data_IF_365482990036
#
_entry.id   IF_365482990036
#
_cell.length_a   1.000
_cell.length_b   1.000
_cell.length_c   1.000
_cell.angle_alpha   90.00
_cell.angle_beta   90.00
_cell.angle_gamma   90.00
#
_symmetry.space_group_name_H-M   'P 1'
#
loop_
_entity.id
_entity.type
_entity.pdbx_description
1 polymer ?
#
# COMPACT_ATOMS: atom_id res chain seq x y z
N UNK A 1 13.48 -6.34 14.22
CA UNK A 1 13.02 -5.32 12.98
C UNK A 1 11.87 -6.07 12.16
N UNK A 2 10.81 -5.37 13.12
CA UNK A 2 9.67 -6.04 12.28
C UNK A 2 9.12 -5.02 10.82
N UNK A 3 9.23 -5.72 9.90
CA UNK A 3 9.54 -4.45 9.40
C UNK A 3 8.09 -4.46 8.96
N UNK A 4 7.47 -3.14 8.12
CA UNK A 4 6.63 -1.87 8.55
C UNK A 4 5.48 -2.57 7.48
N UNK A 5 4.77 -3.90 7.91
CA UNK A 5 3.65 -5.03 7.49
C UNK A 5 2.28 -3.96 7.32
N UNK A 6 1.51 -4.44 6.31
CA UNK A 6 0.54 -2.84 6.44
C UNK A 6 -0.57 -3.73 7.41
N UNK A 7 -1.06 -2.75 8.31
CA UNK A 7 -1.66 -3.31 9.41
C UNK A 7 -3.49 -3.25 8.60
N UNK A 8 -4.12 -3.95 8.52
CA UNK A 8 -5.35 -4.17 7.87
C UNK A 8 -6.39 -3.93 8.72
N UNK A 9 -7.33 -3.50 8.37
CA UNK A 9 -8.69 -3.09 9.28
C UNK A 9 -9.76 -3.80 8.57
N UNK A 10 -10.79 -4.50 9.51
CA UNK A 10 -11.32 -5.16 8.99
C UNK A 10 -12.67 -4.88 10.07
N UNK A 11 -13.94 -5.10 9.00
CA UNK A 11 -15.51 -5.43 9.58
C UNK A 11 -15.59 -5.99 11.03
N UNK A 12 -14.32 -6.86 11.18
CA UNK A 12 -14.78 -7.73 12.53
C UNK A 12 -13.63 -8.14 13.16
N UNK A 13 -13.72 -8.43 14.68
CA UNK A 13 -12.66 -9.30 15.14
C UNK A 13 -12.22 -10.79 14.22
N UNK A 14 -11.87 -10.79 13.41
CA UNK A 14 -10.97 -12.22 12.88
C UNK A 14 -10.44 -12.20 11.66
N UNK A 15 -9.75 -13.03 11.17
CA UNK A 15 -9.40 -13.35 10.10
C UNK A 15 -10.40 -13.90 8.31
N UNK A 16 -11.60 -13.92 9.10
CA UNK A 16 -12.54 -14.38 8.24
C UNK A 16 -13.22 -13.05 7.68
N UNK A 17 -13.24 -11.82 7.97
CA UNK A 17 -13.98 -10.62 8.26
C UNK A 17 -13.37 -10.09 6.95
N UNK A 18 -13.88 -9.11 6.69
CA UNK A 18 -13.23 -8.42 5.04
C UNK A 18 -12.83 -7.31 5.56
N UNK A 19 -11.29 -7.23 5.01
CA UNK A 19 -10.36 -6.29 4.79
C UNK A 19 -11.34 -5.32 4.32
N UNK A 20 -11.15 -3.58 5.18
CA UNK A 20 -12.40 -2.42 4.39
C UNK A 20 -11.29 -1.41 3.97
N UNK A 21 -10.07 -1.26 4.47
CA UNK A 21 -9.06 -0.44 4.51
C UNK A 21 -7.36 -0.50 5.41
N UNK A 22 -6.59 0.03 4.73
CA UNK A 22 -5.39 -0.07 5.62
C UNK A 22 -5.21 1.09 6.50
N UNK A 23 -4.39 0.87 7.32
CA UNK A 23 -4.27 1.77 8.03
C UNK A 23 -2.60 2.32 7.45
N UNK A 24 -2.59 3.65 7.31
CA UNK A 24 -0.99 4.17 7.00
C UNK A 24 -0.09 4.34 8.36
N UNK A 25 1.00 3.85 7.94
CA UNK A 25 1.90 3.53 8.97
C UNK A 25 2.21 4.26 9.51
N UNK A 26 2.98 4.83 11.19
CA UNK A 26 3.17 5.99 11.65
C UNK A 26 2.13 6.94 11.88
N UNK A 27 0.91 6.97 11.56
CA UNK A 27 -0.09 7.18 12.14
C UNK A 27 -0.90 6.58 13.43
N UNK A 28 -0.69 7.61 14.87
CA UNK A 28 -1.66 7.23 15.81
C UNK A 28 -3.32 7.25 15.36
N UNK A 29 -3.63 6.05 15.73
CA UNK A 29 -5.13 6.02 16.15
C UNK A 29 -5.70 5.83 17.18
N UNK A 30 -6.71 6.39 17.25
CA UNK A 30 -8.16 6.06 18.79
C UNK A 30 -8.40 4.41 18.86
N UNK A 31 -8.29 4.12 19.77
CA UNK A 31 -8.80 2.65 20.29
C UNK A 31 -9.52 2.90 20.83
N UNK A 32 -11.17 2.45 20.83
CA UNK A 32 -12.56 2.83 21.03
C UNK A 32 -12.83 1.49 21.82
N UNK A 33 -12.31 0.03 21.95
CA UNK A 33 -12.43 -1.26 22.03
C UNK A 33 -11.82 -2.11 21.90
N UNK A 34 -11.83 -3.73 22.46
CA UNK A 34 -11.58 -4.45 22.20
C UNK A 34 -11.79 -5.81 22.30
N UNK A 35 -11.65 -6.70 21.72
CA UNK A 35 -12.07 -8.12 21.39
C UNK A 35 -11.16 -9.26 21.29
N UNK A 36 -11.27 -9.83 22.88
CA UNK A 36 -9.56 -10.75 23.04
C UNK A 36 -8.45 -10.05 21.98
N UNK A 37 -7.99 -10.35 20.96
CA UNK A 37 -6.77 -9.86 20.38
C UNK A 37 -6.52 -8.83 19.56
N UNK A 38 -8.16 -8.34 19.32
CA UNK A 38 -8.28 -7.42 18.60
C UNK A 38 -8.82 -6.29 19.20
N UNK A 39 -8.29 -5.41 18.04
CA UNK A 39 -8.07 -3.72 18.73
C UNK A 39 -9.58 -3.10 17.69
N UNK A 40 -10.42 -2.47 18.11
CA UNK A 40 -11.57 -1.91 17.51
C UNK A 40 -10.76 0.03 18.00
N UNK A 41 -10.29 0.10 16.62
CA UNK A 41 -9.90 1.94 16.13
C UNK A 41 -11.00 2.89 15.41
N UNK A 42 -10.94 3.99 16.06
CA UNK A 42 -11.69 5.03 15.33
C UNK A 42 -10.97 5.15 14.10
N UNK A 43 -11.89 5.18 12.77
CA UNK A 43 -11.68 5.87 11.63
C UNK A 43 -11.94 7.22 11.36
N UNK A 44 -12.52 7.71 12.21
CA UNK A 44 -13.30 9.50 12.09
C UNK A 44 -14.60 8.61 11.16
N UNK A 45 -15.18 10.20 11.23
CA UNK A 45 -16.80 10.25 10.69
C UNK A 45 -17.59 8.80 11.10
N UNK A 46 -17.61 8.61 12.18
CA UNK A 46 -18.48 7.61 12.97
C UNK A 46 -18.44 6.36 12.00
N UNK A 47 -17.06 6.31 11.57
CA UNK A 47 -16.67 4.68 10.90
C UNK A 47 -15.41 4.12 11.99
N UNK A 48 -15.65 2.82 12.36
CA UNK A 48 -14.53 2.07 13.13
C UNK A 48 -14.23 0.86 12.32
N UNK A 49 -13.14 0.23 12.87
CA UNK A 49 -12.81 -1.28 12.18
C UNK A 49 -12.00 -1.97 12.87
N UNK A 50 -11.67 -3.15 13.09
CA UNK A 50 -10.47 -4.18 13.72
C UNK A 50 -9.70 -4.44 13.33
N UNK A 51 -8.42 -3.97 14.00
CA UNK A 51 -7.12 -4.30 13.83
C UNK A 51 -6.21 -5.66 14.78
N UNK A 52 -5.52 -6.45 13.87
CA UNK A 52 -4.70 -7.61 14.53
C UNK A 52 -3.93 -6.79 14.70
N UNK A 53 -3.16 -6.44 16.19
CA UNK A 53 -1.84 -6.77 16.32
C UNK A 53 -1.22 -6.50 17.90
N UNK A 54 -0.51 -6.54 18.07
CA UNK A 54 -0.10 -6.71 20.19
C UNK A 54 0.03 -4.88 19.99
N UNK A 55 -0.34 -4.91 21.53
CA UNK A 55 -0.55 -3.08 21.56
C UNK A 55 0.75 -2.39 21.82
N UNK A 56 1.62 -2.92 21.78
CA UNK A 56 2.92 -2.01 22.22
C UNK A 56 3.65 -2.03 20.47
N UNK A 57 2.77 -2.57 19.37
CA UNK A 57 3.03 -2.44 17.88
C UNK A 57 2.36 -1.20 17.33
N UNK A 58 0.81 -0.79 17.72
CA UNK A 58 -0.18 -0.51 17.58
C UNK A 58 0.55 1.48 18.46
N UNK A 59 0.43 2.66 17.61
CA UNK A 59 0.54 3.44 17.94
C UNK A 59 -0.91 4.20 18.21
N UNK A 60 -1.44 4.14 18.78
CA UNK A 60 -2.36 4.51 19.79
C UNK A 60 -2.69 5.54 20.82
N UNK A 61 -3.56 6.35 20.64
CA UNK A 61 -3.91 7.40 21.68
C UNK A 61 -4.68 6.84 22.36
N UNK A 62 -4.05 6.82 24.17
CA UNK A 62 -4.74 6.28 25.42
C UNK A 62 -3.96 5.31 25.99
N UNK A 63 -4.78 4.92 27.06
CA UNK A 63 -4.26 3.55 27.51
C UNK A 63 -4.84 2.54 27.13
N UNK A 64 -4.22 1.31 26.81
CA UNK A 64 -4.77 0.19 26.70
C UNK A 64 -5.58 -0.86 27.55
N UNK A 65 -5.27 -0.13 28.97
CA UNK A 65 -5.83 -1.14 30.20
C UNK A 65 -7.32 -0.73 30.18
N UNK A 66 -7.43 0.69 29.81
CA UNK A 66 -8.81 1.39 30.29
C UNK A 66 -9.89 0.99 28.49
N UNK A 67 -9.48 0.21 27.57
CA UNK A 67 -10.31 -0.11 26.47
C UNK A 67 -11.25 -0.95 26.90
N UNK A 68 -12.74 -0.81 26.31
CA UNK A 68 -13.64 -1.40 27.09
C UNK A 68 -13.50 -2.97 25.64
N UNK A 69 -13.99 -3.88 26.62
CA UNK A 69 -14.14 -5.64 25.76
C UNK A 69 -15.73 -5.24 24.95
N UNK A 70 -15.76 -5.41 24.07
CA UNK A 70 -16.85 -4.72 22.69
C UNK A 70 -17.19 -6.91 22.38
N UNK A 71 -18.62 -6.73 21.90
CA UNK A 71 -19.17 -8.21 21.91
C UNK A 71 -19.24 -7.74 19.57
N UNK A 72 -18.02 -9.10 19.43
CA UNK A 72 -18.31 -9.18 18.24
C UNK A 72 -19.40 -9.47 17.45
N UNK A 73 -19.37 -8.50 16.15
CA UNK A 73 -20.46 -8.60 15.17
C UNK A 73 -20.69 -10.17 14.69
N UNK A 74 -22.18 -10.41 14.27
CA UNK A 74 -21.91 -12.09 13.92
C UNK A 74 -21.30 -12.13 12.45
N UNK A 75 -20.70 -13.14 12.33
CA UNK A 75 -19.31 -13.36 11.68
C UNK A 75 -20.21 -13.60 10.05
N UNK A 76 -19.64 -13.25 8.65
CA UNK A 76 -20.02 -13.32 7.47
C UNK A 76 -20.12 -15.00 7.61
N UNK A 77 -21.40 -15.18 7.43
CA UNK A 77 -22.08 -16.30 6.89
C UNK A 77 -21.43 -16.21 5.52
N UNK A 78 -20.69 -17.18 4.84
CA UNK A 78 -20.69 -17.61 3.87
C UNK A 78 -22.09 -18.14 3.16
N UNK A 79 -22.62 -16.87 2.97
CA UNK A 79 -24.48 -17.23 2.43
C UNK A 79 -24.34 -17.26 0.86
N UNK A 80 -24.76 -18.35 0.73
CA UNK A 80 -25.03 -18.95 -0.17
C UNK A 80 -25.70 -18.15 -1.46
N UNK A 81 -25.47 -17.27 -2.64
CA UNK A 81 -26.47 -15.99 -3.11
C UNK A 81 -27.51 -15.88 -2.61
N UNK A 82 -28.27 -14.60 -2.42
CA UNK A 82 -29.33 -15.07 -3.62
C UNK A 82 -28.97 -13.32 -4.10
N UNK A 83 -30.07 -12.52 -5.39
CA UNK A 83 -30.17 -12.05 -6.03
C UNK A 83 -30.03 -10.51 -5.38
N UNK A 84 -29.14 -9.56 -4.87
CA UNK A 84 -29.77 -8.37 -4.31
C UNK A 84 -29.26 -7.28 -5.25
N UNK A 85 -29.76 -6.58 -5.88
CA UNK A 85 -29.70 -5.25 -6.48
C UNK A 85 -29.54 -4.22 -5.38
N UNK A 86 -28.36 -3.68 -5.48
CA UNK A 86 -28.32 -2.08 -4.52
C UNK A 86 -27.98 -1.17 -5.31
N UNK A 87 -28.51 -0.29 -5.33
CA UNK A 87 -28.69 1.25 -5.18
C UNK A 87 -28.72 1.92 -3.61
N UNK A 88 -27.20 1.70 -3.73
CA UNK A 88 -26.43 2.71 -2.25
C UNK A 88 -25.02 2.27 -2.60
N UNK A 89 -24.41 3.60 -2.58
CA UNK A 89 -22.38 3.36 -2.57
C UNK A 89 -21.87 2.00 -1.83
N UNK A 90 -21.75 1.10 -2.94
CA UNK A 90 -20.60 0.09 -2.57
C UNK A 90 -19.15 -0.18 -3.54
N UNK A 91 -18.06 0.64 -3.05
CA UNK A 91 -17.85 0.63 -4.25
C UNK A 91 -17.00 -1.30 -4.83
N UNK A 92 -17.70 -1.23 -6.16
CA UNK A 92 -16.97 -2.81 -6.24
C UNK A 92 -15.74 -3.11 -6.79
N UNK A 93 -15.38 -4.54 -6.73
CA UNK A 93 -13.95 -4.57 -7.10
C UNK A 93 -13.47 -4.57 -8.37
N UNK A 94 -14.11 -3.95 -8.96
CA UNK A 94 -13.94 -3.80 -10.72
C UNK A 94 -13.51 -2.38 -10.27
N UNK A 95 -14.46 -1.31 -9.60
CA UNK A 95 -14.02 0.21 -9.34
C UNK A 95 -13.11 0.60 -8.84
N UNK A 96 -12.67 -0.29 -8.00
CA UNK A 96 -11.80 0.08 -6.93
C UNK A 96 -10.19 -0.52 -7.43
N UNK A 97 -10.15 -1.75 -8.58
CA UNK A 97 -9.13 -2.04 -8.90
C UNK A 97 -9.14 -1.35 -9.79
N UNK A 98 -9.52 -0.53 -10.52
CA UNK A 98 -9.23 1.08 -11.92
C UNK A 98 -9.00 2.19 -10.95
N UNK A 99 -8.96 2.28 -9.82
CA UNK A 99 -8.28 3.32 -9.65
C UNK A 99 -7.18 2.95 -8.28
N UNK A 100 -7.44 2.23 -8.22
CA UNK A 100 -5.52 1.24 -7.64
C UNK A 100 -4.40 1.16 -8.83
N UNK A 101 -4.91 0.90 -10.62
CA UNK A 101 -4.50 0.69 -11.62
C UNK A 101 -3.79 2.20 -11.78
N UNK A 102 -5.36 3.19 -12.12
CA UNK A 102 -5.07 4.77 -12.10
C UNK A 102 -3.76 5.22 -10.94
N UNK A 103 -3.80 5.21 -9.50
CA UNK A 103 -3.34 5.55 -8.72
C UNK A 103 -1.91 5.02 -9.14
N UNK A 104 -1.45 3.57 -9.44
CA UNK A 104 -0.18 3.66 -9.73
C UNK A 104 0.29 4.15 -10.96
N UNK A 105 -0.27 3.99 -12.05
CA UNK A 105 0.65 4.21 -13.72
C UNK A 105 0.62 6.13 -13.22
N UNK A 106 -0.43 6.96 -12.52
CA UNK A 106 -0.26 8.13 -12.45
C UNK A 106 1.13 8.44 -11.35
N UNK A 107 1.72 7.65 -10.42
CA UNK A 107 2.60 7.85 -9.48
C UNK A 107 3.80 7.90 -10.25
N UNK A 108 3.86 6.74 -11.32
CA UNK A 108 4.97 6.27 -12.32
C UNK A 108 5.23 7.80 -13.37
N UNK A 109 4.23 8.06 -13.61
CA UNK A 109 3.95 9.04 -14.92
C UNK A 109 4.53 10.43 -13.92
N UNK A 110 4.28 10.62 -12.92
CA UNK A 110 4.95 12.29 -11.77
C UNK A 110 6.30 12.07 -11.81
N UNK A 111 6.76 10.60 -11.45
CA UNK A 111 7.84 10.29 -10.80
C UNK A 111 9.04 10.73 -12.47
N UNK A 112 8.26 10.32 -13.66
CA UNK A 112 8.86 10.45 -14.76
C UNK A 112 8.69 11.94 -15.43
N UNK A 113 7.88 12.36 -14.56
CA UNK A 113 7.87 13.99 -15.18
C UNK A 113 8.34 14.85 -14.18
N UNK A 114 9.70 14.22 -13.33
CA UNK A 114 10.46 14.83 -12.02
C UNK A 114 9.29 15.78 -11.32
N UNK A 115 7.78 15.51 -10.77
CA UNK A 115 7.20 16.19 -10.12
C UNK A 115 6.86 15.32 -8.83
N UNK A 116 7.93 15.14 -7.97
CA UNK A 116 8.35 13.67 -6.72
C UNK A 116 7.16 14.47 -5.76
N UNK A 117 6.44 15.86 -5.61
CA UNK A 117 5.91 16.48 -4.16
C UNK A 117 4.82 15.80 -4.67
N UNK A 118 4.02 15.40 -5.52
CA UNK A 118 3.09 15.13 -6.58
C UNK A 118 2.54 13.39 -6.15
N UNK A 119 4.11 13.22 -6.54
CA UNK A 119 4.67 11.69 -6.50
C UNK A 119 4.64 10.95 -4.95
N UNK A 120 4.91 11.60 -4.19
CA UNK A 120 5.11 11.75 -2.58
C UNK A 120 3.46 11.42 -1.91
N UNK A 121 2.47 11.73 -2.47
CA UNK A 121 1.35 11.94 -2.08
C UNK A 121 0.29 10.81 -2.72
N UNK A 122 0.62 9.76 -4.06
CA UNK A 122 0.56 8.46 -3.77
C UNK A 122 1.41 7.31 -3.55
N UNK A 123 2.38 8.06 -2.56
CA UNK A 123 3.30 6.88 -2.11
C UNK A 123 3.00 6.22 -0.89
N UNK A 124 2.63 5.26 -0.34
CA UNK A 124 1.86 4.61 1.16
C UNK A 124 3.15 3.48 1.68
N UNK A 125 4.37 3.85 1.01
CA UNK A 125 5.46 2.64 1.55
C UNK A 125 6.40 3.46 2.24
N UNK A 126 7.65 3.03 2.93
CA UNK A 126 8.00 3.37 3.60
C UNK A 126 9.38 4.25 2.79
N UNK A 127 9.85 5.42 3.85
CA UNK A 127 11.15 6.54 3.51
C UNK A 127 11.91 5.76 3.83
N UNK A 128 12.88 4.70 4.56
CA UNK A 128 13.72 4.60 5.53
C UNK A 128 15.16 4.28 4.69
N UNK A 129 14.48 3.44 3.36
CA UNK A 129 15.89 3.21 2.39
C UNK A 129 16.23 4.45 1.67
N UNK A 130 15.35 5.29 1.51
CA UNK A 130 15.86 7.22 0.86
C UNK A 130 16.48 7.70 1.73
N UNK A 131 15.80 7.92 3.15
CA UNK A 131 16.56 8.40 4.31
C UNK A 131 17.95 8.08 4.52
N UNK A 132 18.06 6.91 4.71
CA UNK A 132 19.64 6.26 4.38
C UNK A 132 20.24 6.51 3.67
N UNK A 133 20.06 6.56 2.43
CA UNK A 133 20.46 6.62 0.91
C UNK A 133 20.88 8.70 1.19
N UNK A 134 20.15 9.11 1.73
CA UNK A 134 20.52 10.81 1.52
C UNK A 134 20.16 11.37 3.12
N UNK A 135 21.26 11.22 3.96
CA UNK A 135 21.61 11.53 5.49
C UNK A 135 21.63 13.27 5.57
N UNK A 136 21.89 13.81 4.64
CA UNK A 136 21.83 14.69 4.43
C UNK A 136 21.07 15.67 4.18
N UNK A 137 19.43 15.28 3.88
CA UNK A 137 18.09 15.72 3.58
C UNK A 137 17.44 15.42 4.83
N UNK A 138 16.09 16.71 4.86
CA UNK A 138 15.32 16.24 6.06
C UNK A 138 14.62 14.90 5.87
N UNK A 139 14.26 14.54 6.62
CA UNK A 139 13.93 13.22 6.55
C UNK A 139 11.74 12.88 6.36
N UNK A 140 11.49 14.41 6.18
CA UNK A 140 10.42 14.62 5.79
C UNK A 140 10.13 15.45 4.63
N UNK A 141 11.07 15.77 3.83
CA UNK A 141 11.00 16.22 2.61
C UNK A 141 11.31 14.99 1.81
N UNK A 142 9.59 14.38 1.55
CA UNK A 142 9.55 13.19 0.64
C UNK A 142 9.68 13.25 -0.23
N UNK A 143 9.67 14.64 -1.14
CA UNK A 143 9.89 15.38 -2.52
C UNK A 143 11.25 15.33 -2.96
N UNK A 144 12.17 15.63 -2.06
CA UNK A 144 13.53 15.42 -2.42
C UNK A 144 14.25 13.98 -2.56
N UNK A 145 13.40 13.56 -1.11
CA UNK A 145 13.91 12.13 -1.22
C UNK A 145 13.59 11.35 -2.02
N UNK A 146 12.61 11.38 -2.99
CA UNK A 146 12.03 10.66 -4.15
C UNK A 146 12.81 11.32 -5.29
N UNK A 147 12.90 12.63 -5.34
CA UNK A 147 14.14 13.56 -6.66
C UNK A 147 15.63 12.78 -6.75
N UNK A 148 16.44 12.80 -5.40
CA UNK A 148 17.21 12.05 -5.05
C UNK A 148 17.48 10.52 -5.23
N UNK A 149 16.65 9.61 -4.83
CA UNK A 149 16.28 8.24 -5.33
C UNK A 149 16.00 8.19 -7.16
N UNK A 150 15.68 9.09 -7.52
CA UNK A 150 15.23 8.85 -9.27
C UNK A 150 17.05 9.02 -9.96
N UNK A 151 17.01 10.55 -9.43
CA UNK A 151 18.12 11.14 -9.98
C UNK A 151 19.51 10.78 -9.74
N UNK A 152 19.57 10.56 -8.53
CA UNK A 152 20.61 10.01 -7.93
C UNK A 152 21.19 8.58 -7.29
N UNK A 153 20.51 8.24 -6.80
CA UNK A 153 20.14 6.79 -6.09
C UNK A 153 20.55 5.69 -6.91
N UNK A 154 19.55 5.74 -8.44
CA UNK A 154 19.57 4.55 -8.90
C UNK A 154 17.99 4.11 -9.16
N UNK A 155 16.97 4.92 -8.58
CA UNK A 155 15.73 4.32 -8.75
C UNK A 155 15.03 4.64 -10.33
N UNK A 156 14.94 3.40 -10.47
CA UNK A 156 14.31 3.57 -12.65
C UNK A 156 12.88 4.19 -12.27
N UNK A 157 12.75 5.68 -12.08
CA UNK A 157 11.63 6.54 -12.36
C UNK A 157 11.20 6.58 -14.00
N UNK A 158 10.88 5.17 -14.66
CA UNK A 158 10.41 4.73 -15.55
C UNK A 158 8.79 5.02 -16.10
N UNK A 159 7.96 5.38 -17.02
CA UNK A 159 7.01 5.45 -17.78
C UNK A 159 6.32 3.79 -17.73
N UNK A 160 5.57 3.47 -17.10
CA UNK A 160 4.52 1.89 -17.23
C UNK A 160 4.01 1.79 -18.86
N UNK A 161 4.76 0.59 -19.10
CA UNK A 161 4.62 0.36 -20.41
C UNK A 161 3.20 -0.11 -20.85
N UNK A 162 2.69 -1.52 -19.69
CA UNK A 162 2.03 -2.30 -19.52
C UNK A 162 1.54 -3.18 -18.13
N UNK A 163 0.72 -2.96 -17.87
CA UNK A 163 0.26 -4.11 -16.67
C UNK A 163 -0.35 -5.31 -17.36
N UNK A 164 0.28 -6.78 -16.93
CA UNK A 164 0.43 -8.12 -17.19
C UNK A 164 -0.72 -9.05 -16.66
N UNK A 165 -0.38 -8.57 -15.06
CA UNK A 165 -1.45 -9.44 -14.42
C UNK A 165 -1.78 -8.34 -13.52
N UNK A 166 -2.94 -8.89 -12.78
CA UNK A 166 -3.76 -7.68 -11.74
C UNK A 166 -5.17 -8.48 -11.03
N UNK A 167 -4.64 -8.64 -9.77
CA UNK A 167 -5.76 -9.22 -8.70
C UNK A 167 -5.58 -8.35 -7.52
N UNK A 168 -7.52 -8.75 -7.48
CA UNK A 168 -8.04 -8.35 -6.30
C UNK A 168 -8.06 -9.01 -5.18
N UNK A 169 -7.07 -8.40 -4.13
CA UNK A 169 -7.19 -8.82 -2.79
C UNK A 169 -7.90 -9.40 -1.74
N UNK A 170 -8.47 -7.94 -1.66
CA UNK A 170 -9.40 -7.27 -0.70
C UNK A 170 -10.08 -6.14 -1.75
N UNK A 171 -11.38 -5.28 -1.22
CA UNK A 171 -11.40 -4.08 -1.41
C UNK A 171 -10.27 -3.22 -1.25
N UNK A 172 -9.43 -3.15 -0.63
CA UNK A 172 -8.20 -2.05 -0.27
C UNK A 172 -6.78 -2.63 -0.63
N UNK A 173 -7.00 -4.05 -1.11
CA UNK A 173 -5.32 -4.18 -1.52
C UNK A 173 -5.49 -5.04 -3.02
N UNK A 174 -4.78 -4.59 -3.73
CA UNK A 174 -4.83 -5.06 -5.40
C UNK A 174 -3.04 -5.30 -5.70
N UNK A 175 -2.66 -6.64 -5.89
CA UNK A 175 -1.22 -6.46 -6.90
C UNK A 175 -1.37 -6.34 -8.36
N UNK A 176 -0.54 -5.81 -8.68
CA UNK A 176 -0.30 -5.83 -10.18
C UNK A 176 1.22 -6.42 -10.58
N UNK A 177 1.29 -6.98 -11.61
CA UNK A 177 2.33 -7.22 -12.70
C UNK A 177 2.55 -6.03 -13.11
N UNK A 178 4.08 -5.57 -13.86
CA UNK A 178 4.27 -4.06 -14.28
C UNK A 178 5.69 -4.55 -15.02
N UNK A 179 5.50 -3.83 -16.61
CA UNK A 179 6.52 -3.70 -17.33
C UNK A 179 7.08 -2.27 -17.55
N UNK A 180 7.75 -1.66 -17.25
CA UNK A 180 8.12 -0.26 -18.09
C UNK A 180 8.92 -0.26 -19.49
N UNK A 181 8.72 0.79 -19.50
CA UNK A 181 9.41 1.23 -20.85
C UNK A 181 10.83 2.27 -20.66
N UNK A 182 11.33 2.23 -21.51
CA UNK A 182 12.76 3.03 -21.66
C UNK A 182 12.34 3.82 -22.42
N UNK A 183 13.14 5.50 -22.39
CA UNK A 183 12.64 6.18 -23.15
C UNK A 183 12.76 6.54 -24.46
N UNK A 184 13.44 5.56 -25.52
CA UNK A 184 12.97 5.23 -26.63
C UNK A 184 11.79 4.24 -26.93
N UNK A 185 10.79 3.75 -26.00
CA UNK A 185 9.63 3.61 -25.65
C UNK A 185 10.27 2.02 -26.10
N UNK A 186 11.25 1.21 -25.79
CA UNK A 186 11.39 -0.19 -25.86
C UNK A 186 11.24 -0.99 -23.92
N UNK A 187 10.95 -2.21 -24.38
CA UNK A 187 10.80 -2.44 -22.68
C UNK A 187 12.27 -2.28 -21.81
N UNK A 188 12.01 -2.03 -20.45
CA UNK A 188 13.22 -1.85 -19.78
C UNK A 188 13.31 -3.15 -19.38
N UNK A 189 14.33 -3.87 -19.29
CA UNK A 189 14.75 -5.08 -18.44
C UNK A 189 15.99 -4.79 -17.35
N UNK A 190 15.65 -5.22 -16.34
CA UNK A 190 17.03 -5.01 -15.34
C UNK A 190 17.67 -6.95 -15.70
N UNK A 191 18.75 -6.11 -15.93
CA UNK A 191 20.10 -7.07 -15.99
C UNK A 191 20.61 -7.95 -15.04
N UNK A 192 21.92 -8.73 -14.77
CA UNK A 192 22.35 -9.24 -13.49
C UNK A 192 23.03 -8.33 -12.91
N UNK A 193 22.64 -8.13 -11.44
CA UNK A 193 23.89 -7.47 -10.49
C UNK A 193 24.90 -7.62 -10.36
N UNK A 194 25.62 -7.05 -10.21
CA UNK A 194 27.16 -7.23 -9.34
C UNK A 194 28.34 -8.50 -10.13
N UNK A 195 28.02 -8.07 -11.65
CA UNK A 195 28.82 -9.04 -12.70
C UNK A 195 28.48 -10.61 -12.61
N UNK A 196 27.43 -10.63 -11.81
CA UNK A 196 26.61 -12.39 -12.24
C UNK A 196 26.59 -12.59 -13.87
N UNK A 197 26.30 -13.67 -13.95
CA UNK A 197 26.03 -14.20 -14.84
C UNK A 197 24.75 -14.34 -15.43
N UNK A 198 24.40 -13.86 -16.47
CA UNK A 198 22.60 -14.29 -16.83
C UNK A 198 21.76 -15.53 -16.37
N UNK A 199 23.05 -16.55 -16.49
CA UNK A 199 22.19 -17.71 -16.54
C UNK A 199 21.85 -18.21 -14.77
N UNK A 200 22.84 -17.51 -13.69
CA UNK A 200 22.68 -17.38 -12.32
C UNK A 200 21.30 -16.73 -11.91
N UNK A 201 21.92 -15.22 -12.63
CA UNK A 201 20.53 -14.31 -12.59
C UNK A 201 19.81 -13.93 -13.53
N UNK A 202 18.63 -14.50 -14.56
CA UNK A 202 17.97 -14.21 -15.18
C UNK A 202 17.54 -13.11 -15.48
N UNK A 203 17.61 -12.23 -16.37
CA UNK A 203 17.02 -10.78 -16.67
C UNK A 203 15.45 -10.71 -16.35
N UNK A 204 15.26 -9.89 -15.56
CA UNK A 204 13.96 -9.36 -15.00
C UNK A 204 13.03 -8.00 -15.88
N UNK A 205 11.84 -8.09 -16.29
CA UNK A 205 10.99 -7.16 -17.06
C UNK A 205 9.80 -7.00 -16.48
N UNK A 206 9.39 -7.59 -15.15
CA UNK A 206 8.31 -7.73 -14.78
C UNK A 206 8.20 -7.85 -13.39
N UNK A 207 7.27 -6.47 -12.99
CA UNK A 207 7.94 -6.13 -11.44
C UNK A 207 6.67 -6.15 -11.05
N UNK A 208 6.79 -6.62 -9.57
CA UNK A 208 5.63 -6.72 -8.76
C UNK A 208 5.45 -5.38 -7.92
N UNK A 209 3.74 -5.06 -8.21
CA UNK A 209 3.51 -3.72 -7.32
C UNK A 209 2.45 -4.03 -6.45
N UNK A 210 2.25 -3.13 -5.02
CA UNK A 210 0.96 -3.57 -4.16
C UNK A 210 0.58 -2.21 -4.29
N UNK A 211 -0.73 -2.09 -4.88
CA UNK A 211 -1.82 -0.41 -3.76
C UNK A 211 -2.40 -0.85 -2.84
N UNK A 212 -2.82 -0.05 -1.57
CA UNK A 212 -3.87 -0.09 -1.06
C UNK A 212 -4.16 0.78 -0.62
N UNK A 213 -5.64 0.61 -0.39
CA UNK A 213 -6.50 1.64 -0.26
C UNK A 213 -6.62 2.05 1.48
N UNK A 214 -6.32 3.31 2.01
CA UNK A 214 -6.07 3.56 3.15
C UNK A 214 -7.80 4.14 3.49
N UNK A 215 -7.74 4.62 4.67
CA UNK A 215 -8.87 4.77 5.60
C UNK A 215 -9.71 5.91 5.10
N UNK A 216 -8.73 6.75 4.45
CA UNK A 216 -8.74 7.83 4.40
C UNK A 216 -9.31 7.85 2.47
N UNK A 217 -9.40 6.70 2.17
CA UNK A 217 -10.30 6.16 0.91
C UNK A 217 -9.46 6.67 -0.66
N UNK A 218 -8.27 6.44 -0.06
CA UNK A 218 -6.60 7.08 -0.82
C UNK A 218 -6.16 5.53 -1.78
N UNK A 219 -5.69 5.88 -2.59
CA UNK A 219 -4.67 4.03 -3.08
C UNK A 219 -3.51 4.68 -3.32
N UNK A 220 -2.94 4.07 -2.67
CA UNK A 220 -1.37 4.11 -2.57
C UNK A 220 -0.55 3.26 -2.77
N UNK A 221 0.54 3.83 -3.46
CA UNK A 221 1.96 2.26 -3.83
C UNK A 221 2.64 2.33 -2.78
N UNK A 222 3.20 0.71 -2.58
CA UNK A 222 3.94 0.41 -1.49
C UNK A 222 5.09 0.44 -1.89
N UNK A 223 5.37 -0.05 -2.88
CA UNK A 223 7.03 -0.33 -2.95
C UNK A 223 7.64 0.82 -4.18
N UNK A 224 8.67 1.19 -3.64
CA UNK A 224 9.46 2.36 -5.07
C UNK A 224 9.94 1.59 -6.16
N UNK A 225 10.56 2.08 -7.04
CA UNK A 225 11.04 2.05 -8.48
C UNK A 225 11.87 0.82 -8.47
N UNK A 226 11.89 0.53 -9.29
CA UNK A 226 12.69 -0.67 -9.89
C UNK A 226 14.02 0.02 -9.45
N UNK A 227 14.36 -0.47 -8.57
CA UNK A 227 16.48 0.53 -8.17
C UNK A 227 17.26 -0.95 -9.24
N UNK A 228 18.13 0.03 -10.09
CA UNK A 228 19.37 -0.24 -10.20
C UNK A 228 20.70 0.33 -10.16
N UNK A 229 21.54 -0.77 -8.94
CA UNK A 229 23.04 -0.27 -8.55
C UNK A 229 24.06 0.32 -9.52
#
# INVERSE_FOLDING_TARGET
>A
NVEDAPVYVRNGPGFEFNVICVLESQKKHLVIGKHVDWWLVDLGDHQSGWVYALAEDLLFFGNANAVPDQVSPPKPTSEIIPTFTPTDQTETASEGLEKARNALTTFFELLHQHKYEEAAELYGGDYQVLQGWNPSLDPQDYGALLANGCEINGLQCLRVKRIVDEKVISVAEYHFTVEFMNQDGSLFVRGPCCGASATDHPPESQFAYTVIKNCAGEFLVRELPVYVP
#
